data_IF_674365272611
#
_entry.id   IF_674365272611
#
_cell.length_a   1.000
_cell.length_b   1.000
_cell.length_c   1.000
_cell.angle_alpha   90.00
_cell.angle_beta   90.00
_cell.angle_gamma   90.00
#
_symmetry.space_group_name_H-M   'P 1'
#
loop_
_entity.id
_entity.type
_entity.pdbx_description
1 polymer ?
#
# COMPACT_ATOMS: atom_id res chain seq x y z
N UNK A 1 19.02 17.84 0.88
CA UNK A 1 18.74 16.71 -0.16
C UNK A 1 17.05 17.29 -0.60
N UNK A 2 16.64 18.32 -0.69
CA UNK A 2 15.43 18.56 -0.61
C UNK A 2 14.55 17.68 -1.42
N UNK A 3 14.67 17.42 -2.65
CA UNK A 3 14.84 16.48 -3.94
C UNK A 3 14.00 14.61 -3.29
N UNK A 4 15.11 14.32 -2.43
CA UNK A 4 15.13 13.38 -1.82
C UNK A 4 13.93 13.27 -0.62
N UNK A 5 14.07 13.87 0.10
CA UNK A 5 13.14 14.21 1.21
C UNK A 5 11.59 14.31 1.03
N UNK A 6 11.25 15.01 -0.49
CA UNK A 6 10.13 15.03 -1.05
C UNK A 6 9.64 13.86 -1.51
N UNK A 7 10.72 12.98 -2.14
CA UNK A 7 10.00 11.32 -2.71
C UNK A 7 10.06 10.40 -1.63
N UNK A 8 10.74 11.32 -0.39
CA UNK A 8 10.53 10.01 0.92
C UNK A 8 9.53 10.54 1.54
N UNK A 9 8.99 11.52 1.62
CA UNK A 9 7.39 12.26 2.13
C UNK A 9 6.41 11.23 1.29
N UNK A 10 6.52 11.42 0.05
CA UNK A 10 5.21 10.81 -0.48
C UNK A 10 5.15 9.27 -0.80
N UNK A 11 6.29 8.59 -0.65
CA UNK A 11 6.39 7.48 -0.31
C UNK A 11 6.04 6.69 1.05
N UNK A 12 6.42 7.22 1.86
CA UNK A 12 5.96 7.63 3.51
C UNK A 12 4.28 7.51 3.45
N UNK A 13 3.75 8.99 2.87
CA UNK A 13 1.94 8.71 2.62
C UNK A 13 1.45 8.27 1.56
N UNK A 14 1.94 7.78 0.96
CA UNK A 14 1.47 6.56 -0.21
C UNK A 14 1.49 5.12 0.97
N UNK A 15 2.54 5.09 1.94
CA UNK A 15 2.41 4.06 2.83
C UNK A 15 1.11 4.19 4.16
N UNK A 16 0.99 5.05 4.11
CA UNK A 16 -0.29 5.47 5.06
C UNK A 16 -1.74 5.78 4.43
N UNK A 17 -2.05 4.90 3.29
CA UNK A 17 -3.00 4.64 2.71
C UNK A 17 -3.84 6.26 2.24
N UNK A 18 -3.16 7.05 1.71
CA UNK A 18 -3.91 8.27 1.66
C UNK A 18 -4.53 8.68 0.89
N UNK A 19 -5.67 8.93 0.44
CA UNK A 19 -6.62 9.26 -0.48
C UNK A 19 -5.70 9.90 -2.07
N UNK A 20 -5.73 9.49 -2.95
CA UNK A 20 -5.38 9.82 -4.40
C UNK A 20 -3.74 9.14 -4.29
N UNK A 21 -3.37 8.26 -3.75
CA UNK A 21 -2.57 7.13 -3.86
C UNK A 21 -2.72 5.44 -3.80
N UNK A 22 -1.30 4.90 -4.50
CA UNK A 22 -2.12 3.77 -4.57
C UNK A 22 -2.61 2.47 -3.38
N UNK A 23 -1.93 3.09 -2.26
CA UNK A 23 -2.19 2.30 -1.03
C UNK A 23 -3.99 2.28 -0.28
N UNK A 24 -4.12 3.64 -0.61
CA UNK A 24 -5.55 3.65 -0.46
C UNK A 24 -6.37 2.75 -0.87
N UNK A 25 -6.56 2.38 -2.04
CA UNK A 25 -7.72 1.80 -2.84
C UNK A 25 -7.79 0.18 -2.58
N UNK A 26 -6.58 -0.94 -2.17
CA UNK A 26 -6.28 -1.86 -1.50
C UNK A 26 -6.79 -1.97 0.12
N UNK A 27 -6.14 -0.78 0.52
CA UNK A 27 -6.76 -1.32 1.95
C UNK A 27 -8.34 -0.60 2.35
N UNK A 28 -8.84 0.00 1.69
CA UNK A 28 -10.07 0.22 1.82
C UNK A 28 -11.13 -0.76 1.27
N UNK A 29 -10.64 -1.45 0.06
CA UNK A 29 -11.39 -2.41 -0.30
C UNK A 29 -11.37 -3.90 0.59
N UNK A 30 -10.28 -4.04 1.05
CA UNK A 30 -10.20 -4.74 2.06
C UNK A 30 -11.04 -4.55 3.32
N UNK A 31 -11.03 -3.46 3.74
CA UNK A 31 -11.91 -3.09 5.15
C UNK A 31 -13.56 -3.11 4.91
N UNK A 32 -13.92 -2.50 3.48
CA UNK A 32 -15.24 -2.76 3.57
C UNK A 32 -15.27 -4.48 3.22
N UNK A 33 -14.80 -4.64 2.65
CA UNK A 33 -15.36 -6.57 2.60
C UNK A 33 -15.28 -7.50 3.95
N UNK A 34 -14.15 -7.02 4.57
CA UNK A 34 -13.70 -7.76 6.03
C UNK A 34 -15.10 -7.22 6.95
N UNK A 35 -15.09 -5.82 6.94
CA UNK A 35 -16.32 -5.54 7.41
C UNK A 35 -17.99 -6.58 7.57
N UNK A 36 -18.09 -6.67 6.26
CA UNK A 36 -19.84 -7.64 6.00
C UNK A 36 -19.13 -8.88 6.78
N UNK A 37 -17.99 -9.52 6.91
CA UNK A 37 -18.28 -10.82 7.43
C UNK A 37 -17.49 -10.81 8.72
N UNK A 38 -16.73 -10.01 8.72
CA UNK A 38 -16.18 -10.46 10.28
C UNK A 38 -16.11 -8.58 10.84
N UNK A 39 -17.35 -8.42 11.67
CA UNK A 39 -17.73 -6.67 11.65
C UNK A 39 -16.02 -6.14 12.78
N UNK A 40 -15.91 -7.57 13.85
CA UNK A 40 -14.88 -7.23 15.33
C UNK A 40 -13.74 -7.60 15.09
N UNK A 41 -13.32 -7.97 14.17
CA UNK A 41 -11.76 -8.36 12.97
C UNK A 41 -11.57 -6.76 12.72
N UNK A 42 -12.64 -6.70 11.51
CA UNK A 42 -12.40 -5.18 10.56
C UNK A 42 -12.51 -4.18 11.56
N UNK A 43 -12.91 -3.72 12.43
CA UNK A 43 -12.96 -2.97 13.59
C UNK A 43 -10.63 -3.14 14.54
N UNK A 44 -10.86 -3.94 14.78
CA UNK A 44 -9.54 -4.04 15.40
C UNK A 44 -8.07 -4.01 14.13
N UNK A 45 -8.39 -4.31 13.36
CA UNK A 45 -7.71 -4.23 12.47
C UNK A 45 -7.87 -2.59 11.95
N UNK A 46 -8.29 -2.04 11.67
CA UNK A 46 -9.00 -0.05 11.35
C UNK A 46 -7.83 0.37 12.59
N UNK A 47 -8.22 -0.39 14.07
CA UNK A 47 -7.31 0.37 15.08
C UNK A 47 -6.20 0.35 14.82
N UNK A 48 -5.48 -0.91 14.16
CA UNK A 48 -4.27 -1.12 13.61
C UNK A 48 -3.28 -0.11 13.01
N UNK A 49 -4.34 0.69 11.99
CA UNK A 49 -3.98 1.79 10.92
C UNK A 49 -3.42 3.07 11.69
N UNK A 50 -4.15 3.10 12.73
CA UNK A 50 -3.67 4.79 13.24
C UNK A 50 -2.45 4.21 14.17
N UNK A 51 -1.95 2.93 14.77
CA UNK A 51 -0.35 2.61 14.98
C UNK A 51 0.35 3.27 14.10
N UNK A 52 0.04 2.32 13.09
CA UNK A 52 0.71 2.65 11.59
C UNK A 52 1.74 4.33 11.18
N UNK A 53 0.14 4.85 11.19
CA UNK A 53 -0.15 6.31 11.37
C UNK A 53 0.81 7.17 12.08
N UNK A 54 0.86 6.82 13.18
CA UNK A 54 1.55 6.85 14.52
C UNK A 54 3.10 7.30 14.45
N UNK A 55 3.29 5.65 13.88
CA UNK A 55 5.16 5.77 13.94
C UNK A 55 5.55 6.11 12.30
N UNK A 56 4.73 6.42 11.66
CA UNK A 56 5.06 6.70 10.22
C UNK A 56 5.59 8.12 10.08
N UNK A 57 4.26 8.93 10.69
CA UNK A 57 4.64 10.24 10.90
C UNK A 57 5.53 10.80 11.66
N UNK A 58 6.00 9.96 12.80
CA UNK A 58 6.42 10.06 13.92
C UNK A 58 8.33 10.05 13.30
N UNK A 59 8.44 8.84 12.50
CA UNK A 59 9.59 8.47 11.53
C UNK A 59 9.73 9.56 10.35
N UNK A 60 8.52 10.15 9.41
CA UNK A 60 9.16 10.96 8.77
C UNK A 60 9.31 12.61 9.76
N UNK A 61 8.79 12.92 10.15
CA UNK A 61 8.98 14.09 11.48
C UNK A 61 10.29 13.96 11.67
N UNK A 62 10.98 12.76 12.22
CA UNK A 62 11.91 12.84 12.61
C UNK A 62 13.50 12.94 11.51
N UNK A 63 12.82 12.29 10.13
CA UNK A 63 13.95 12.21 9.27
C UNK A 63 13.59 13.37 8.57
N UNK A 64 12.89 13.89 8.21
CA UNK A 64 12.58 15.22 7.35
C UNK A 64 12.80 16.78 8.29
N UNK A 65 12.47 16.75 9.76
CA UNK A 65 12.34 18.14 10.09
C UNK A 65 13.23 17.61 11.67
N UNK A 66 14.42 16.79 11.83
CA UNK A 66 14.95 16.33 12.85
C UNK A 66 16.31 17.27 12.87
N UNK A 67 16.89 17.72 13.68
CA UNK A 67 18.05 18.46 13.53
C UNK A 67 19.68 18.09 12.38
N UNK A 68 19.65 18.95 11.81
CA UNK A 68 20.52 18.88 10.78
C UNK A 68 22.27 18.47 11.37
N UNK A 69 22.88 17.32 10.81
CA UNK A 69 23.56 16.85 11.26
C UNK A 69 24.79 16.83 10.32
N UNK A 70 26.14 18.21 11.02
CA UNK A 70 27.02 18.30 9.94
C UNK A 70 28.04 17.58 9.24
N UNK A 71 27.69 16.27 9.48
CA UNK A 71 28.57 15.22 9.14
C UNK A 71 28.01 14.82 7.95
N UNK A 72 26.91 15.11 7.61
CA UNK A 72 25.85 14.66 6.33
C UNK A 72 25.88 16.03 5.15
N UNK A 73 26.30 16.99 5.72
CA UNK A 73 26.59 18.42 4.73
C UNK A 73 27.43 18.01 2.94
N UNK A 74 28.09 17.01 3.01
CA UNK A 74 28.91 16.69 2.13
C UNK A 74 28.27 16.15 0.97
N UNK A 75 27.08 15.65 1.71
CA UNK A 75 26.06 14.64 -0.01
C UNK A 75 25.24 15.60 -0.34
N UNK A 76 25.19 15.59 -1.87
CA UNK A 76 24.87 16.07 -3.10
C UNK A 76 23.09 15.89 -3.10
N UNK A 77 22.26 16.66 -3.10
CA UNK A 77 20.67 15.92 -3.66
C UNK A 77 20.77 15.41 -4.80
N UNK A 78 19.96 14.77 -5.44
CA UNK A 78 19.90 13.86 -6.66
C UNK A 78 19.58 14.12 -7.52
N UNK A 79 20.59 14.35 -8.78
CA UNK A 79 20.43 15.32 -10.00
C UNK A 79 20.93 13.96 -11.04
N UNK A 80 20.19 14.81 -12.24
CA UNK A 80 20.36 13.85 -13.13
C UNK A 80 20.07 12.16 -13.35
N UNK A 81 20.74 11.52 -13.72
CA UNK A 81 20.27 9.72 -13.70
C UNK A 81 19.27 9.53 -12.34
N UNK A 82 20.21 9.96 -10.98
CA UNK A 82 19.62 9.84 -10.10
C UNK A 82 18.18 9.76 -9.97
N UNK A 83 17.83 10.87 -9.92
CA UNK A 83 16.24 11.49 -9.95
C UNK A 83 15.32 10.95 -10.92
N UNK A 84 15.76 9.78 -11.56
CA UNK A 84 14.74 9.12 -12.70
C UNK A 84 13.95 8.21 -11.75
N UNK A 85 14.63 7.29 -11.34
CA UNK A 85 13.82 5.91 -10.36
C UNK A 85 12.67 6.93 -9.51
N UNK A 86 13.07 7.87 -8.61
CA UNK A 86 12.04 8.80 -7.82
C UNK A 86 10.98 9.16 -8.84
N UNK A 87 11.19 9.58 -9.98
CA UNK A 87 10.44 10.71 -10.68
C UNK A 87 9.26 9.26 -11.13
N UNK A 88 10.31 8.12 -11.66
CA UNK A 88 8.98 7.11 -12.26
C UNK A 88 8.14 6.41 -11.03
N UNK A 89 8.85 6.07 -9.56
CA UNK A 89 8.72 5.54 -9.17
C UNK A 89 7.21 6.37 -8.40
N UNK A 90 7.11 7.87 -8.06
CA UNK A 90 6.61 9.33 -7.51
C UNK A 90 5.00 9.36 -8.84
N UNK A 91 5.58 9.33 -10.21
CA UNK A 91 4.41 9.06 -10.70
C UNK A 91 3.56 7.87 -11.05
N UNK A 92 3.83 6.52 -10.65
CA UNK A 92 3.67 5.05 -10.28
C UNK A 92 2.13 5.40 -9.52
N UNK A 93 3.09 6.11 -8.00
CA UNK A 93 2.22 5.54 -6.66
C UNK A 93 1.05 7.06 -6.90
N UNK A 94 1.62 8.17 -7.71
CA UNK A 94 -0.02 9.20 -7.87
C UNK A 94 -0.66 8.70 -9.03
N UNK A 95 -0.22 8.46 -10.15
CA UNK A 95 -0.89 7.52 -11.43
C UNK A 95 -2.06 6.46 -11.00
N UNK A 96 -1.27 4.98 -10.58
CA UNK A 96 -2.24 4.11 -10.21
C UNK A 96 -2.99 4.80 -8.99
N UNK A 97 -3.00 5.52 -8.01
CA UNK A 97 -3.87 5.99 -7.08
C UNK A 97 -5.40 6.94 -7.17
N UNK A 98 -4.54 7.80 -8.57
CA UNK A 98 -5.68 8.19 -8.96
C UNK A 98 -6.58 7.51 -10.16
N UNK A 99 -6.07 6.90 -10.96
CA UNK A 99 -6.06 5.57 -11.56
C UNK A 99 -6.20 3.78 -11.26
N UNK A 100 -7.24 3.45 -10.16
CA UNK A 100 -6.95 2.32 -9.60
C UNK A 100 -7.75 1.26 -11.04
N UNK A 101 -8.43 1.53 -11.26
CA UNK A 101 -9.39 0.89 -12.31
C UNK A 101 -8.24 0.12 -13.21
N UNK A 102 -7.28 0.34 -14.03
CA UNK A 102 -5.90 -0.25 -14.33
C UNK A 102 -5.30 -1.30 -13.28
N UNK A 103 -5.67 -1.29 -12.34
CA UNK A 103 -5.09 -2.42 -11.34
C UNK A 103 -5.75 -3.18 -11.11
N UNK A 104 -6.99 -2.87 -10.61
CA UNK A 104 -8.29 -4.10 -10.63
C UNK A 104 -8.53 -4.91 -11.74
N UNK A 105 -8.40 -3.77 -12.83
CA UNK A 105 -8.71 -4.71 -14.44
C UNK A 105 -7.33 -6.03 -14.12
N UNK A 106 -6.19 -5.86 -13.72
CA UNK A 106 -4.88 -6.59 -13.79
C UNK A 106 -5.08 -7.96 -12.84
N UNK A 107 -5.80 -7.32 -11.83
CA UNK A 107 -6.42 -8.35 -10.90
C UNK A 107 -7.79 -9.43 -11.01
N UNK A 108 -8.41 -8.56 -11.07
CA UNK A 108 -9.72 -8.89 -11.84
C UNK A 108 -9.59 -10.47 -12.58
N UNK A 109 -8.44 -9.99 -14.00
CA UNK A 109 -8.68 -11.18 -14.81
C UNK A 109 -7.34 -12.17 -14.32
N UNK A 110 -6.85 -11.87 -12.99
CA UNK A 110 -6.12 -13.15 -12.28
C UNK A 110 -6.87 -13.72 -11.67
N UNK A 111 -7.98 -13.12 -10.62
CA UNK A 111 -9.20 -13.61 -10.01
C UNK A 111 -9.65 -14.75 -10.76
N UNK A 112 -10.60 -14.36 -11.79
CA UNK A 112 -11.64 -14.99 -12.69
C UNK A 112 -11.14 -16.57 -12.95
N UNK A 113 -9.82 -16.88 -13.31
CA UNK A 113 -9.12 -17.87 -13.24
C UNK A 113 -9.36 -18.98 -11.78
N UNK A 114 -8.88 -18.00 -10.98
CA UNK A 114 -8.74 -19.21 -9.58
C UNK A 114 -10.16 -19.48 -9.10
N UNK A 115 -11.04 -18.42 -8.94
CA UNK A 115 -12.83 -18.71 -8.82
C UNK A 115 -13.06 -20.29 -9.05
N UNK A 116 -13.16 -20.89 -10.71
CA UNK A 116 -13.84 -22.09 -10.89
C UNK A 116 -12.66 -23.74 -10.37
N UNK A 117 -11.56 -22.98 -9.57
CA UNK A 117 -10.32 -24.05 -9.18
C UNK A 117 -11.23 -24.48 -7.95
N UNK A 118 -11.19 -22.96 -6.93
CA UNK A 118 -11.36 -22.95 -5.63
C UNK A 118 -12.96 -23.65 -5.83
N UNK A 119 -13.98 -23.39 -6.55
CA UNK A 119 -15.34 -24.21 -6.53
C UNK A 119 -15.18 -25.49 -6.66
N UNK A 120 -14.07 -26.10 -7.71
CA UNK A 120 -13.69 -27.44 -7.78
C UNK A 120 -12.90 -28.24 -6.85
N UNK A 121 -12.58 -27.56 -6.08
CA UNK A 121 -11.66 -28.13 -4.50
C UNK A 121 -12.71 -28.12 -3.68
N UNK A 122 -13.40 -27.64 -3.76
CA UNK A 122 -14.44 -27.40 -2.67
C UNK A 122 -15.57 -27.93 -2.57
N UNK A 123 -16.23 -28.55 -3.99
CA UNK A 123 -16.63 -29.75 -4.25
C UNK A 123 -16.06 -31.18 -4.21
N UNK A 124 -14.97 -31.34 -3.89
CA UNK A 124 -14.08 -32.59 -3.79
C UNK A 124 -13.99 -32.63 -2.53
N UNK A 125 -13.80 -31.72 -1.95
CA UNK A 125 -13.59 -31.94 -0.52
C UNK A 125 -15.15 -32.00 0.18
N UNK A 126 -15.88 -31.90 -0.32
CA UNK A 126 -17.72 -31.64 0.04
C UNK A 126 -18.33 -33.40 -0.04
N UNK A 127 -17.13 -34.13 -1.39
CA UNK A 127 -17.38 -35.34 -1.62
C UNK A 127 -16.52 -36.10 -1.14
N UNK A 128 -15.18 -35.72 -0.06
CA UNK A 128 -14.67 -36.64 0.54
C UNK A 128 -15.17 -36.66 1.98
N UNK A 129 -15.51 -35.53 2.67
CA UNK A 129 -16.22 -35.33 4.08
C UNK A 129 -17.39 -36.12 4.06
N UNK A 130 -18.05 -36.37 3.10
CA UNK A 130 -19.76 -37.30 3.06
C UNK A 130 -19.40 -38.47 3.42
N UNK A 131 -17.89 -39.27 3.35
CA UNK A 131 -18.10 -40.97 3.69
C UNK A 131 -17.91 -40.82 5.06
N UNK A 132 -18.59 -40.51 6.23
CA UNK A 132 -18.53 -41.02 7.44
C UNK A 132 -20.30 -40.65 8.18
#
# INVERSE_FOLDING_TARGET
>A
MPRVAAGFMLAGMASLGLPGLIGFMPEFTIFVGSFGVYPVFAVIAISGIIFTALYTLRMLAKILFGPRDQRFDYFQDAKGVAMMPLIILGVALVGFGIFPQLLMGMVGSGTEQLVPLLDQLSDASAMLGGVR
#
